data_IF_344853677216
#
_entry.id   IF_344853677216
#
_cell.length_a   1.000
_cell.length_b   1.000
_cell.length_c   1.000
_cell.angle_alpha   90.00
_cell.angle_beta   90.00
_cell.angle_gamma   90.00
#
_symmetry.space_group_name_H-M   'P 1'
#
loop_
_entity.id
_entity.type
_entity.pdbx_description
1 polymer ?
#
# COMPACT_ATOMS: atom_id res chain seq x y z
N UNK A 1 25.63 -41.94 26.57
CA UNK A 1 25.70 -40.95 25.47
C UNK A 1 24.78 -40.17 24.67
N UNK A 2 23.87 -39.55 25.58
CA UNK A 2 22.38 -39.26 25.21
C UNK A 2 22.97 -37.75 24.16
N UNK A 3 22.60 -37.96 22.93
CA UNK A 3 22.26 -36.64 22.28
C UNK A 3 21.17 -36.04 22.42
N UNK A 4 21.28 -34.90 22.45
CA UNK A 4 20.08 -33.93 22.76
C UNK A 4 19.58 -33.00 21.09
N UNK A 5 18.83 -33.62 20.89
CA UNK A 5 18.50 -32.89 19.46
C UNK A 5 17.95 -31.32 19.82
N UNK A 6 18.53 -30.47 19.13
CA UNK A 6 17.54 -28.67 19.65
C UNK A 6 16.13 -29.08 18.53
N UNK A 7 15.59 -28.80 19.47
CA UNK A 7 14.44 -28.35 18.78
C UNK A 7 13.91 -26.52 18.88
N UNK A 8 14.32 -26.46 17.48
CA UNK A 8 14.13 -24.90 16.73
C UNK A 8 12.53 -24.94 16.17
N UNK A 9 11.86 -24.35 17.45
CA UNK A 9 10.43 -23.93 17.06
C UNK A 9 10.63 -22.32 16.87
N UNK A 10 10.18 -22.56 15.48
CA UNK A 10 9.28 -20.80 15.00
C UNK A 10 8.11 -20.73 15.47
N UNK A 11 8.43 -20.64 16.65
CA UNK A 11 6.72 -19.39 17.00
C UNK A 11 6.42 -18.18 16.29
N UNK A 12 5.45 -18.46 15.38
CA UNK A 12 5.00 -17.42 14.74
C UNK A 12 4.51 -16.75 15.92
N UNK A 13 4.85 -15.43 15.84
CA UNK A 13 4.27 -14.18 16.92
C UNK A 13 3.36 -13.90 16.74
N UNK A 14 2.35 -14.06 16.75
CA UNK A 14 0.78 -14.21 16.84
C UNK A 14 0.26 -13.30 18.34
N UNK A 15 1.31 -12.51 18.75
CA UNK A 15 0.71 -11.48 19.85
C UNK A 15 -0.37 -10.48 19.40
N UNK A 16 -1.87 -10.46 19.94
CA UNK A 16 -2.77 -9.67 19.05
C UNK A 16 -2.60 -8.26 19.45
N UNK A 17 -1.85 -8.08 20.85
CA UNK A 17 -1.68 -6.91 21.88
C UNK A 17 -0.65 -6.14 20.86
N UNK A 18 0.16 -6.31 19.97
CA UNK A 18 1.30 -5.64 19.84
C UNK A 18 0.32 -4.20 19.02
N UNK A 19 0.86 -3.16 18.83
CA UNK A 19 0.23 -1.69 18.51
C UNK A 19 0.36 -1.77 17.49
N UNK A 20 -0.38 -1.59 16.56
CA UNK A 20 -0.55 -1.19 15.14
C UNK A 20 -0.39 0.21 15.09
N UNK A 21 0.48 1.42 14.07
CA UNK A 21 0.60 2.03 14.33
C UNK A 21 0.64 2.90 12.40
N UNK A 22 0.42 3.74 12.21
CA UNK A 22 0.34 4.43 10.66
C UNK A 22 0.87 5.77 10.76
N UNK A 23 1.95 6.27 10.51
CA UNK A 23 2.52 7.62 10.65
C UNK A 23 3.21 8.27 9.17
N UNK A 24 2.90 9.28 9.21
CA UNK A 24 4.11 9.99 7.94
C UNK A 24 5.27 9.49 8.68
N UNK A 25 6.24 9.46 7.28
CA UNK A 25 7.38 8.82 7.63
C UNK A 25 8.31 9.47 6.13
N UNK A 26 9.90 10.03 6.77
CA UNK A 26 10.64 10.54 5.56
C UNK A 26 10.83 9.62 4.24
N UNK A 27 10.33 9.69 3.17
CA UNK A 27 10.80 8.91 2.20
C UNK A 27 11.95 8.87 1.59
N UNK A 28 12.69 9.67 1.81
CA UNK A 28 13.99 9.32 1.96
C UNK A 28 14.75 8.58 2.77
N UNK A 29 14.64 8.16 4.00
CA UNK A 29 14.77 7.53 5.00
C UNK A 29 15.18 6.00 4.53
N UNK A 30 16.61 5.78 5.37
CA UNK A 30 17.19 4.02 4.95
C UNK A 30 15.99 3.48 4.91
N UNK A 31 15.05 3.95 6.13
CA UNK A 31 14.05 2.67 6.46
C UNK A 31 12.79 2.71 5.07
N UNK A 32 12.23 3.59 5.01
CA UNK A 32 12.01 3.80 3.76
C UNK A 32 12.28 3.07 2.57
N UNK A 33 13.76 3.42 2.58
CA UNK A 33 14.14 2.57 1.56
C UNK A 33 14.56 0.65 1.02
N UNK A 34 14.26 0.75 2.61
CA UNK A 34 14.51 -0.90 3.09
C UNK A 34 12.73 -1.17 2.49
N UNK A 35 11.37 -0.86 2.81
CA UNK A 35 10.12 -0.74 2.83
C UNK A 35 9.58 -0.88 1.51
N UNK A 36 10.33 0.39 0.72
CA UNK A 36 10.16 0.23 -0.83
C UNK A 36 11.02 -0.86 -1.55
N UNK A 37 11.97 -1.20 -1.33
CA UNK A 37 12.78 -2.23 -1.93
C UNK A 37 11.82 -3.66 -1.82
N UNK A 38 11.40 -3.81 -0.16
CA UNK A 38 10.57 -5.13 -0.41
C UNK A 38 9.16 -4.59 -1.01
N UNK A 39 8.53 -3.92 -0.88
CA UNK A 39 7.77 -3.47 -1.93
C UNK A 39 7.83 -4.07 -3.72
N UNK A 40 8.59 -3.43 -4.02
CA UNK A 40 8.81 -3.30 -5.54
C UNK A 40 9.55 -5.08 -5.93
N UNK A 41 10.47 -5.01 -4.75
CA UNK A 41 10.46 -7.10 -4.79
C UNK A 41 9.31 -7.74 -4.72
N UNK A 42 8.40 -7.32 -3.95
CA UNK A 42 7.27 -8.09 -3.92
C UNK A 42 6.34 -8.41 -5.39
N UNK A 43 6.15 -7.25 -5.90
CA UNK A 43 5.15 -6.77 -7.23
C UNK A 43 5.88 -7.22 -8.06
N UNK A 44 7.22 -7.17 -8.47
CA UNK A 44 7.81 -7.74 -9.45
C UNK A 44 8.11 -9.16 -9.71
N UNK A 45 8.52 -9.55 -8.68
CA UNK A 45 8.50 -11.07 -8.47
C UNK A 45 7.42 -11.74 -8.81
N UNK A 46 6.35 -11.17 -8.54
CA UNK A 46 4.94 -11.98 -9.21
C UNK A 46 4.81 -11.48 -10.72
N UNK A 47 4.63 -10.24 -11.10
CA UNK A 47 4.96 -9.90 -12.69
C UNK A 47 5.82 -11.21 -13.56
N UNK A 48 7.22 -11.16 -12.92
CA UNK A 48 8.34 -12.13 -13.92
C UNK A 48 8.08 -13.16 -13.66
N UNK A 49 7.64 -14.32 -12.42
CA UNK A 49 7.00 -15.31 -12.42
C UNK A 49 5.70 -15.70 -13.52
N UNK A 50 5.02 -14.73 -13.27
CA UNK A 50 3.46 -14.72 -14.57
C UNK A 50 3.97 -14.51 -15.74
N UNK A 51 4.99 -13.99 -16.27
CA UNK A 51 5.24 -14.01 -17.02
C UNK A 51 6.38 -14.53 -17.82
N UNK A 52 7.75 -14.74 -17.41
CA UNK A 52 8.93 -15.56 -17.43
C UNK A 52 9.50 -16.15 -16.55
N UNK A 53 8.50 -17.08 -15.96
CA UNK A 53 8.36 -18.19 -14.96
C UNK A 53 10.07 -18.30 -14.11
N UNK A 54 9.92 -16.99 -13.86
CA UNK A 54 11.03 -16.63 -12.72
C UNK A 54 11.21 -15.35 -11.72
N UNK A 55 11.86 -15.23 -10.99
CA UNK A 55 11.58 -13.99 -10.11
C UNK A 55 12.31 -12.83 -10.04
N UNK A 56 12.23 -11.68 -9.65
CA UNK A 56 13.03 -10.79 -10.54
C UNK A 56 15.00 -10.97 -9.66
N UNK A 57 15.92 -10.03 -10.54
CA UNK A 57 17.13 -9.75 -9.73
C UNK A 57 17.70 -8.80 -9.02
N UNK A 58 18.12 -8.57 -8.55
CA UNK A 58 18.64 -7.42 -7.77
C UNK A 58 18.78 -6.25 -8.48
N UNK A 59 19.46 -6.39 -9.27
CA UNK A 59 20.00 -5.40 -10.65
C UNK A 59 18.81 -5.57 -11.10
N UNK A 60 17.49 -5.59 -11.27
CA UNK A 60 16.17 -5.37 -12.22
C UNK A 60 15.65 -4.56 -11.19
N UNK A 61 15.30 -4.99 -10.02
CA UNK A 61 15.08 -4.33 -8.75
C UNK A 61 15.65 -2.69 -8.85
N UNK A 62 17.08 -2.90 -8.17
CA UNK A 62 17.83 -1.45 -8.51
C UNK A 62 17.57 -0.18 -9.96
N UNK A 63 16.93 -0.89 -10.90
CA UNK A 63 16.60 -0.46 -12.42
C UNK A 63 15.44 -0.09 -12.32
N UNK A 64 14.15 -0.74 -11.73
CA UNK A 64 12.93 -0.12 -11.15
C UNK A 64 12.63 0.79 -10.46
N UNK A 65 13.35 1.02 -9.19
CA UNK A 65 13.58 1.49 -7.93
C UNK A 65 13.97 2.79 -8.68
N UNK A 66 15.28 3.04 -10.02
CA UNK A 66 15.48 4.53 -10.27
C UNK A 66 14.53 5.01 -11.49
N UNK A 67 14.34 4.07 -12.47
CA UNK A 67 12.99 4.59 -13.31
C UNK A 67 11.90 5.03 -12.99
N UNK A 68 10.92 4.61 -11.76
CA UNK A 68 9.96 5.10 -11.18
C UNK A 68 9.86 5.24 -9.47
N UNK A 69 11.28 6.41 -9.32
CA UNK A 69 11.48 6.91 -7.96
C UNK A 69 10.06 7.48 -7.07
N UNK A 70 9.79 7.24 -5.75
CA UNK A 70 8.88 7.60 -4.79
C UNK A 70 9.14 9.58 -4.63
N UNK A 71 10.12 10.36 -4.86
CA UNK A 71 10.92 11.49 -4.15
C UNK A 71 9.49 12.47 -4.45
N UNK A 72 8.34 12.26 -4.92
CA UNK A 72 6.71 12.85 -5.34
C UNK A 72 5.88 12.82 -3.47
N UNK A 73 6.30 11.82 -3.22
CA UNK A 73 5.62 11.47 -2.16
C UNK A 73 6.10 12.40 -0.68
N UNK A 74 6.06 13.21 -0.47
CA UNK A 74 6.77 14.95 -0.06
C UNK A 74 5.76 15.86 0.41
N UNK A 75 5.63 16.33 1.56
CA UNK A 75 4.68 17.69 1.59
C UNK A 75 5.41 18.88 0.69
N UNK A 76 4.42 19.95 0.00
CA UNK A 76 2.79 19.14 0.86
C UNK A 76 2.10 18.91 -0.14
N UNK A 77 2.61 18.42 -1.23
CA UNK A 77 1.28 17.63 -2.62
C UNK A 77 1.55 16.14 -2.08
N UNK A 78 2.57 15.78 -1.37
CA UNK A 78 2.78 14.07 -1.24
C UNK A 78 2.95 14.07 0.38
N UNK A 79 2.74 12.24 0.50
CA UNK A 79 3.22 11.49 2.15
C UNK A 79 3.33 10.33 2.00
N UNK A 80 4.62 10.34 2.20
CA UNK A 80 4.66 8.60 2.32
C UNK A 80 4.37 8.07 3.87
N UNK A 81 3.59 6.98 3.81
CA UNK A 81 3.26 6.50 4.98
C UNK A 81 3.67 5.48 5.69
N UNK A 82 4.38 4.57 6.73
CA UNK A 82 4.58 4.05 7.17
C UNK A 82 4.25 2.89 8.53
N UNK A 83 3.51 1.87 8.23
CA UNK A 83 3.04 1.22 9.14
C UNK A 83 3.74 0.70 10.32
N UNK A 84 4.04 0.16 11.06
CA UNK A 84 4.59 -0.74 12.29
C UNK A 84 3.51 -1.08 13.29
N UNK A 85 4.46 -2.74 13.08
CA UNK A 85 3.06 -3.44 14.23
C UNK A 85 4.03 -4.05 15.40
N UNK A 86 4.39 -3.83 16.34
CA UNK A 86 5.14 -4.20 17.73
C UNK A 86 6.28 -2.99 17.46
N UNK A 87 6.11 -1.83 16.72
CA UNK A 87 7.32 -0.80 16.46
C UNK A 87 8.16 -1.54 15.15
N UNK A 88 8.05 -2.14 14.95
CA UNK A 88 8.36 -2.90 13.75
C UNK A 88 7.90 -2.41 12.34
N UNK A 89 8.55 -2.14 11.16
CA UNK A 89 7.60 -1.93 9.85
C UNK A 89 6.92 -3.10 9.29
N UNK A 90 5.86 -2.93 8.88
CA UNK A 90 5.04 -3.57 8.59
C UNK A 90 4.41 -3.61 7.37
N UNK A 91 4.43 -2.42 6.44
CA UNK A 91 4.02 -1.86 5.47
C UNK A 91 4.04 -0.53 5.50
N UNK A 92 3.68 0.26 4.00
CA UNK A 92 3.32 1.50 3.38
C UNK A 92 2.86 1.88 2.74
N UNK A 93 2.01 3.21 2.47
CA UNK A 93 1.44 3.54 1.02
C UNK A 93 2.05 4.97 1.44
N UNK A 94 2.04 5.54 -0.73
CA UNK A 94 2.26 6.81 -0.30
C UNK A 94 0.79 7.45 -1.16
N UNK A 95 0.26 8.82 -0.97
CA UNK A 95 -0.29 9.69 -1.34
C UNK A 95 -0.15 10.88 -2.26
N UNK A 96 -0.82 11.07 -2.99
CA UNK A 96 0.06 12.49 -3.73
C UNK A 96 -1.55 13.23 -4.45
N UNK A 97 -1.23 14.44 -4.72
CA UNK A 97 -2.37 15.38 -4.89
C UNK A 97 -2.27 14.80 -6.34
N UNK A 98 -3.18 14.55 -7.36
CA UNK A 98 -3.62 14.84 -8.78
C UNK A 98 -4.01 16.28 -9.11
N UNK A 99 -4.76 16.67 -8.69
CA UNK A 99 -5.65 18.38 -8.30
C UNK A 99 -5.90 18.27 -7.16
N UNK A 100 -6.45 19.54 -7.17
CA UNK A 100 -7.65 20.55 -6.16
C UNK A 100 -8.16 19.14 -5.30
N UNK A 101 -8.86 17.98 -5.92
CA UNK A 101 -10.64 17.33 -5.25
C UNK A 101 -10.06 15.75 -5.72
N UNK A 102 -8.66 15.40 -6.12
CA UNK A 102 -8.22 13.96 -6.42
C UNK A 102 -7.32 13.91 -5.26
N UNK A 103 -6.48 12.77 -4.94
CA UNK A 103 -5.62 12.30 -4.47
C UNK A 103 -5.02 11.14 -5.07
N UNK A 104 -3.83 10.52 -5.47
CA UNK A 104 -3.64 9.57 -6.10
C UNK A 104 -2.65 8.26 -4.68
N UNK A 105 -3.22 7.13 -4.50
CA UNK A 105 -2.91 6.18 -3.76
C UNK A 105 -1.55 5.84 -4.59
N UNK A 106 -0.37 5.18 -3.94
CA UNK A 106 0.49 4.96 -4.95
C UNK A 106 1.58 3.42 -3.80
N UNK A 107 2.36 3.18 -4.18
CA UNK A 107 3.17 2.36 -3.76
C UNK A 107 2.14 1.77 -2.07
N UNK A 108 1.15 1.06 -2.20
CA UNK A 108 0.55 0.38 -0.95
C UNK A 108 1.04 -1.28 -1.14
N UNK A 109 1.73 -1.20 0.50
CA UNK A 109 2.24 -2.86 0.47
C UNK A 109 2.06 -2.85 2.31
N UNK A 110 1.74 -4.57 2.30
CA UNK A 110 2.08 -5.03 3.56
C UNK A 110 2.98 -6.41 3.00
N UNK A 111 4.12 -6.08 3.74
CA UNK A 111 5.15 -7.11 3.92
C UNK A 111 3.97 -8.78 4.40
N UNK A 112 4.78 -9.55 3.63
CA UNK A 112 3.97 -10.89 3.69
C UNK A 112 3.53 -11.64 5.30
N UNK A 113 4.62 -11.36 5.91
CA UNK A 113 5.00 -11.81 6.94
C UNK A 113 4.05 -11.32 8.15
N UNK A 114 3.42 -10.31 7.79
CA UNK A 114 2.48 -9.45 8.13
C UNK A 114 0.83 -9.26 7.93
N UNK A 115 0.73 -9.70 6.48
CA UNK A 115 -0.53 -9.82 6.27
C UNK A 115 -1.77 -10.18 7.01
N UNK A 116 -3.10 -10.16 6.50
CA UNK A 116 -4.07 -10.78 7.71
C UNK A 116 -3.93 -10.37 8.86
N UNK A 117 -3.38 -9.25 9.24
CA UNK A 117 -3.57 -8.29 10.92
C UNK A 117 -3.88 -6.83 10.68
N UNK A 118 -4.54 -6.64 9.74
CA UNK A 118 -5.48 -5.42 9.91
C UNK A 118 -4.54 -4.13 8.87
N UNK A 119 -3.10 -4.58 8.82
CA UNK A 119 -2.53 -3.23 8.26
C UNK A 119 -2.57 -3.03 7.38
N UNK A 120 -2.99 -3.32 5.96
CA UNK A 120 -3.53 -3.02 4.72
C UNK A 120 -4.79 -2.10 4.96
N UNK A 121 -6.02 -2.44 6.21
CA UNK A 121 -6.73 -1.81 6.21
C UNK A 121 -6.23 -0.43 7.16
N UNK A 122 -5.41 -0.60 8.13
CA UNK A 122 -5.32 1.00 8.75
C UNK A 122 -4.26 1.66 7.61
N UNK A 123 -3.52 1.09 6.81
CA UNK A 123 -2.95 2.06 5.91
C UNK A 123 -3.77 2.85 5.12
N UNK A 124 -4.84 2.26 4.47
CA UNK A 124 -6.32 2.90 3.17
C UNK A 124 -6.71 3.87 4.56
N UNK A 125 -6.84 3.54 5.71
CA UNK A 125 -7.85 4.28 6.67
C UNK A 125 -6.99 5.69 7.14
N UNK A 126 -5.37 6.08 7.32
CA UNK A 126 -4.57 6.83 7.10
C UNK A 126 -4.52 7.44 5.79
N UNK A 127 -4.71 6.57 4.64
CA UNK A 127 -4.89 7.70 3.14
C UNK A 127 -5.87 8.22 3.27
N UNK A 128 -7.13 7.71 3.56
CA UNK A 128 -8.02 8.32 3.50
C UNK A 128 -8.32 9.41 4.28
N UNK A 129 -8.21 9.28 5.53
CA UNK A 129 -7.74 10.92 6.44
C UNK A 129 -7.03 11.91 6.11
N UNK A 130 -5.63 11.46 5.36
CA UNK A 130 -4.64 12.37 4.99
C UNK A 130 -4.98 13.00 3.49
N UNK A 131 -6.38 12.09 2.58
CA UNK A 131 -6.55 13.08 1.50
C UNK A 131 -8.00 13.79 2.38
N UNK A 132 -8.50 13.23 3.13
CA UNK A 132 -9.74 14.31 3.26
C UNK A 132 -8.63 15.74 4.24
N UNK A 133 -7.81 15.39 4.84
CA UNK A 133 -7.25 17.07 5.08
C UNK A 133 -6.15 17.00 4.39
N UNK A 134 -6.01 17.07 3.17
CA UNK A 134 -5.71 17.84 2.34
C UNK A 134 -7.16 18.72 1.44
N UNK A 135 -7.99 18.01 1.44
CA UNK A 135 -9.28 18.56 0.85
C UNK A 135 -9.97 18.05 -0.05
N UNK A 136 -9.80 16.88 -0.77
CA UNK A 136 -9.45 15.96 -1.48
C UNK A 136 -10.89 15.13 -1.26
N UNK A 137 -11.74 15.48 -2.54
CA UNK A 137 -13.10 14.71 -2.47
C UNK A 137 -13.34 13.45 -2.91
N UNK A 138 -12.42 12.76 -3.53
CA UNK A 138 -12.20 11.45 -4.01
C UNK A 138 -10.42 10.87 -3.80
N UNK A 139 -9.77 9.62 -3.36
CA UNK A 139 -8.51 8.85 -3.72
C UNK A 139 -8.97 7.78 -5.04
N UNK A 140 -8.12 7.88 -5.90
CA UNK A 140 -7.46 7.16 -6.91
C UNK A 140 -6.65 6.53 -7.20
N UNK A 141 -7.01 5.22 -7.54
CA UNK A 141 -5.40 4.29 -7.39
C UNK A 141 -5.72 3.87 -8.97
N UNK A 142 -4.25 2.85 -9.21
CA UNK A 142 -3.99 1.98 -10.66
C UNK A 142 -3.22 1.01 -10.31
N UNK A 143 -3.59 -0.18 -10.34
CA UNK A 143 -3.12 -1.55 -9.91
C UNK A 143 -2.92 -2.48 -11.23
N UNK A 144 -2.41 -3.67 -10.59
CA UNK A 144 -2.67 -4.89 -11.60
C UNK A 144 -3.45 -6.31 -11.44
N UNK A 145 -4.06 -6.56 -12.49
CA UNK A 145 -4.98 -8.26 -12.05
C UNK A 145 -4.47 -9.29 -11.42
N UNK A 146 -3.38 -9.32 -11.25
CA UNK A 146 -2.31 -10.18 -10.30
C UNK A 146 -2.15 -10.36 -9.28
N UNK A 147 -2.41 -9.03 -8.59
CA UNK A 147 -2.57 -8.55 -7.25
C UNK A 147 -4.10 -8.65 -6.58
N UNK A 148 -4.28 -9.65 -6.43
CA UNK A 148 -5.63 -10.23 -6.22
C UNK A 148 -6.14 -9.75 -4.47
N UNK A 149 -4.97 -10.09 -3.73
CA UNK A 149 -4.94 -9.65 -2.05
C UNK A 149 -5.36 -8.15 -2.32
N UNK A 150 -4.81 -7.11 -3.11
CA UNK A 150 -5.26 -5.78 -2.74
C UNK A 150 -6.09 -5.61 -3.57
N UNK A 151 -6.45 -6.15 -4.79
CA UNK A 151 -7.89 -5.83 -5.16
C UNK A 151 -9.00 -5.82 -4.17
N UNK A 152 -9.23 -7.33 -3.43
CA UNK A 152 -9.81 -7.65 -2.39
C UNK A 152 -9.79 -6.85 -1.56
N UNK A 153 -8.84 -6.32 -1.07
CA UNK A 153 -8.67 -4.99 -0.09
C UNK A 153 -9.40 -4.05 -0.45
N UNK A 154 -9.39 -3.61 -1.83
CA UNK A 154 -10.09 -1.64 -2.10
C UNK A 154 -11.29 -1.83 -2.10
N UNK A 155 -11.56 -3.16 -2.65
CA UNK A 155 -12.91 -4.00 -3.11
C UNK A 155 -14.01 -3.39 -1.78
N UNK A 156 -13.25 -4.49 -0.49
CA UNK A 156 -13.63 -4.35 0.88
C UNK A 156 -13.77 -3.13 1.65
N UNK A 157 -13.06 -2.05 1.06
CA UNK A 157 -13.24 -0.52 1.11
C UNK A 157 -13.68 0.12 0.72
N UNK A 158 -14.23 0.09 -0.23
CA UNK A 158 -15.65 0.46 -1.35
C UNK A 158 -14.97 1.35 -2.08
N UNK A 159 -13.60 0.97 -2.70
CA UNK A 159 -13.28 1.63 -3.90
C UNK A 159 -13.74 0.81 -4.96
N UNK A 160 -14.33 1.46 -6.27
CA UNK A 160 -15.33 0.87 -7.44
C UNK A 160 -14.16 1.30 -8.80
N UNK A 161 -14.85 0.57 -9.52
CA UNK A 161 -13.52 1.11 -10.96
C UNK A 161 -14.21 2.18 -11.46
N UNK A 162 -13.15 3.38 -12.25
CA UNK A 162 -12.76 4.29 -12.54
C UNK A 162 -12.35 4.84 -14.13
N UNK A 163 -12.98 5.45 -14.74
CA UNK A 163 -12.26 5.68 -15.96
C UNK A 163 -10.62 5.64 -16.24
N UNK A 164 -9.86 4.92 -16.60
CA UNK A 164 -8.23 5.64 -16.86
C UNK A 164 -8.09 6.43 -16.91
N UNK A 165 -7.09 7.25 -15.80
CA UNK A 165 -6.54 8.70 -15.57
C UNK A 165 -5.11 8.94 -15.75
N UNK A 166 -4.58 7.33 -15.67
CA UNK A 166 -3.00 7.03 -16.55
C UNK A 166 -2.93 6.05 -17.37
N UNK A 167 -1.69 6.09 -17.82
CA UNK A 167 -1.43 4.51 -19.10
C UNK A 167 -0.11 4.67 -18.55
N UNK A 168 -0.10 3.15 -18.32
CA UNK A 168 1.88 2.53 -18.37
C UNK A 168 1.85 1.04 -18.31
N UNK A 169 2.82 0.86 -18.77
CA UNK A 169 3.20 -0.74 -19.11
C UNK A 169 2.67 -1.92 -17.70
N UNK A 170 2.79 -1.17 -16.74
CA UNK A 170 1.92 -2.45 -15.65
C UNK A 170 0.79 -1.46 -14.98
N UNK A 171 0.04 -0.81 -15.67
CA UNK A 171 -1.52 -0.22 -15.53
C UNK A 171 -2.40 -0.95 -15.95
N UNK A 172 -3.49 -2.02 -15.07
CA UNK A 172 -4.64 -3.08 -15.78
C UNK A 172 -5.89 -2.53 -15.19
N UNK A 173 -6.04 -1.77 -13.85
CA UNK A 173 -6.79 -1.68 -13.28
C UNK A 173 -7.05 -0.54 -12.75
N UNK A 174 -8.36 0.22 -12.30
CA UNK A 174 -7.91 1.84 -12.45
C UNK A 174 -9.31 1.82 -11.17
N UNK A 175 -9.40 2.15 -9.82
CA UNK A 175 -10.04 1.75 -8.85
C UNK A 175 -10.21 3.72 -8.46
N UNK A 176 -11.35 4.04 -7.80
CA UNK A 176 -11.37 5.07 -7.00
C UNK A 176 -12.57 4.82 -6.05
N UNK A 177 -12.74 6.09 -4.73
CA UNK A 177 -13.43 5.86 -4.06
C UNK A 177 -13.91 7.53 -3.34
N UNK A 178 -14.52 8.16 -3.19
CA UNK A 178 -15.23 9.42 -2.95
C UNK A 178 -15.39 9.07 -1.32
N UNK A 179 -14.48 10.46 -0.95
CA UNK A 179 -14.10 10.28 0.75
C UNK A 179 -15.52 11.15 1.24
N UNK A 180 -15.67 11.89 0.57
CA UNK A 180 -17.16 12.45 1.35
C UNK A 180 -19.11 11.31 1.46
N UNK A 181 -19.32 10.57 2.36
CA UNK A 181 -20.48 10.03 2.17
C UNK A 181 -21.59 11.06 2.00
N UNK A 182 -21.82 10.85 1.29
CA UNK A 182 -23.50 11.71 1.28
C UNK A 182 -24.21 10.94 2.26
N UNK A 183 -24.37 11.76 3.33
CA UNK A 183 -25.21 11.53 4.01
C UNK A 183 -26.99 12.13 3.15
N UNK A 184 -27.27 11.15 2.25
CA UNK A 184 -28.69 11.06 1.89
C UNK A 184 -29.63 11.27 2.64
N UNK A 185 -29.92 12.50 3.34
CA UNK A 185 -30.88 12.34 4.06
C UNK A 185 -31.73 13.66 3.11
N UNK A 186 -32.40 13.03 2.39
CA UNK A 186 -33.92 12.95 1.40
C UNK A 186 -35.18 13.72 2.39
N UNK A 187 -35.01 14.66 2.85
CA UNK A 187 -35.70 15.52 3.55
C UNK A 187 -37.34 15.63 2.57
N UNK A 188 -37.22 14.75 2.57
CA UNK A 188 -39.13 14.41 2.07
C UNK A 188 -40.07 15.25 3.29
N UNK A 189 -40.43 16.55 2.87
CA UNK A 189 -41.04 17.67 3.01
C UNK A 189 -42.43 17.94 2.84
N UNK A 190 -42.94 17.15 2.54
CA UNK A 190 -44.46 18.02 2.75
C UNK A 190 -45.35 18.81 1.16
#
# INVERSE_FOLDING_TARGET
>A
MTTTRPTTGAHADTDPSRPLTVTPHPVASPEAALVLRAYLTDVADRWYLLHHGRTTTSEEVERHLAEDPSDDLVPPDGVFLLARLGGEPAGCAGLRRLDARTAELKRMFVHPARRGRGVGAALLAAVEETARGWGAERVVLETRRDLREALALYARHGYTAVEPYVHGPYTEVWLGKALNGVDGTDGADG
#
